data_IF_681328203827
#
_entry.id   IF_681328203827
#
_cell.length_a   1.000
_cell.length_b   1.000
_cell.length_c   1.000
_cell.angle_alpha   90.00
_cell.angle_beta   90.00
_cell.angle_gamma   90.00
#
_symmetry.space_group_name_H-M   'P 1'
#
loop_
_entity.id
_entity.type
_entity.pdbx_description
1 polymer ?
#
# COMPACT_ATOMS: atom_id res chain seq x y z
N UNK A 1 9.14 0.19 -24.33
CA UNK A 1 9.49 1.26 -24.61
C UNK A 1 9.33 1.51 -25.78
N UNK A 2 9.18 2.96 -26.30
CA UNK A 2 8.29 3.70 -27.03
C UNK A 2 9.20 4.28 -28.77
N UNK A 3 10.50 3.57 -28.55
CA UNK A 3 11.44 3.88 -29.50
C UNK A 3 12.06 5.36 -29.32
N UNK A 4 11.69 6.07 -28.40
CA UNK A 4 12.08 7.26 -27.36
C UNK A 4 12.96 7.59 -26.46
N UNK A 5 12.99 5.98 -26.00
CA UNK A 5 13.99 5.87 -24.65
C UNK A 5 12.40 6.02 -23.24
N UNK A 6 11.68 6.04 -23.50
CA UNK A 6 10.39 6.42 -22.51
C UNK A 6 10.17 5.03 -22.52
N UNK A 7 9.53 4.53 -21.09
CA UNK A 7 8.68 3.67 -20.48
C UNK A 7 7.55 3.64 -19.46
N UNK A 8 7.04 2.93 -19.25
CA UNK A 8 5.61 2.33 -18.57
C UNK A 8 5.78 1.16 -18.61
N UNK A 9 5.23 0.59 -17.03
CA UNK A 9 4.71 -0.28 -17.14
C UNK A 9 3.88 -0.38 -15.70
N UNK A 10 3.14 -1.48 -15.64
CA UNK A 10 2.15 -1.81 -14.66
C UNK A 10 2.17 -3.50 -14.41
N UNK A 11 2.18 -4.03 -12.78
CA UNK A 11 2.26 -5.01 -12.60
C UNK A 11 1.18 -4.85 -11.41
N UNK A 12 0.05 -6.36 -11.63
CA UNK A 12 -1.25 -5.94 -10.63
C UNK A 12 -1.26 -7.61 -9.89
N UNK A 13 -1.83 -7.41 -9.42
CA UNK A 13 -2.33 -8.94 -8.76
C UNK A 13 -3.89 -8.78 -7.78
N UNK A 14 -4.48 -9.67 -8.01
CA UNK A 14 -5.55 -9.90 -6.94
C UNK A 14 -6.04 -11.54 -6.53
N UNK A 15 -6.20 -11.61 -5.39
CA UNK A 15 -6.85 -13.12 -5.36
C UNK A 15 -7.97 -12.54 -3.75
N UNK A 16 -9.21 -13.50 -4.21
CA UNK A 16 -10.32 -13.54 -3.05
C UNK A 16 -10.64 -15.26 -2.99
N UNK A 17 -11.32 -15.82 -1.86
CA UNK A 17 -11.71 -16.43 -1.45
C UNK A 17 -12.64 -16.52 -0.37
N UNK A 18 -13.54 -18.25 -0.55
CA UNK A 18 -14.52 -17.90 0.03
C UNK A 18 -14.53 -17.68 1.45
N UNK A 19 -13.50 -17.49 2.03
CA UNK A 19 -13.46 -17.37 3.45
C UNK A 19 -13.51 -15.41 3.62
N UNK A 20 -13.70 -15.10 2.86
CA UNK A 20 -13.60 -13.72 3.08
C UNK A 20 -12.06 -12.97 2.99
N UNK A 21 -10.89 -13.75 2.76
CA UNK A 21 -9.96 -13.03 2.37
C UNK A 21 -9.87 -12.35 1.12
N UNK A 22 -9.17 -11.59 1.44
CA UNK A 22 -8.78 -10.83 0.01
C UNK A 22 -7.28 -10.27 0.28
N UNK A 23 -6.68 -10.13 -1.29
CA UNK A 23 -5.26 -9.34 -1.52
C UNK A 23 -5.08 -9.27 -2.74
N UNK A 24 -4.70 -8.02 -2.64
CA UNK A 24 -4.84 -7.04 -4.25
C UNK A 24 -3.42 -5.88 -3.98
N UNK A 25 -2.53 -6.04 -4.97
CA UNK A 25 -1.16 -4.82 -5.42
C UNK A 25 -1.26 -4.71 -6.33
N UNK A 26 -0.59 -3.49 -7.02
CA UNK A 26 -0.20 -3.08 -7.89
C UNK A 26 1.12 -2.67 -7.85
N UNK A 27 2.04 -2.49 -8.80
CA UNK A 27 3.46 -2.02 -8.85
C UNK A 27 3.60 -0.89 -10.08
N UNK A 28 3.75 -0.27 -10.11
CA UNK A 28 3.52 1.09 -11.47
C UNK A 28 4.78 1.84 -11.55
N UNK A 29 5.54 1.86 -12.76
CA UNK A 29 6.31 3.01 -12.63
C UNK A 29 6.64 3.53 -14.15
N UNK A 30 7.13 4.61 -14.33
CA UNK A 30 7.61 5.46 -15.22
C UNK A 30 8.83 5.82 -15.53
N UNK A 31 9.39 6.21 -16.68
CA UNK A 31 10.56 6.63 -17.06
C UNK A 31 10.63 7.30 -18.29
N UNK A 32 10.88 8.74 -18.50
CA UNK A 32 11.13 9.25 -19.77
C UNK A 32 12.41 9.82 -19.77
N UNK A 33 13.20 10.63 -20.71
CA UNK A 33 13.86 11.52 -21.76
C UNK A 33 14.85 12.12 -20.34
N UNK A 34 16.09 12.00 -19.49
CA UNK A 34 16.11 13.19 -18.86
C UNK A 34 16.51 14.42 -19.23
N UNK A 35 16.28 14.89 -20.50
CA UNK A 35 16.12 16.24 -20.56
C UNK A 35 15.05 16.20 -21.10
N UNK A 36 14.05 15.50 -21.07
CA UNK A 36 12.47 15.74 -21.30
C UNK A 36 12.40 17.07 -20.38
N UNK A 37 11.84 18.50 -21.19
CA UNK A 37 11.05 19.76 -20.05
C UNK A 37 10.04 19.17 -19.43
N UNK A 38 10.13 19.76 -17.90
CA UNK A 38 9.08 19.15 -16.89
C UNK A 38 9.07 20.44 -16.42
N UNK A 39 7.24 20.35 -15.97
CA UNK A 39 6.62 21.33 -15.37
C UNK A 39 7.43 20.97 -13.84
N UNK A 40 7.05 22.41 -13.20
CA UNK A 40 7.30 22.22 -11.44
C UNK A 40 6.30 21.13 -11.28
N UNK A 41 7.02 20.19 -9.77
CA UNK A 41 6.00 18.97 -9.72
C UNK A 41 6.37 17.98 -10.45
N UNK A 42 6.62 18.33 -11.75
CA UNK A 42 6.88 16.80 -12.63
C UNK A 42 8.62 16.11 -12.11
N UNK A 43 8.58 14.87 -12.47
CA UNK A 43 9.86 14.34 -12.62
C UNK A 43 9.98 13.33 -13.87
N UNK A 44 11.35 12.71 -13.90
CA UNK A 44 11.70 12.27 -15.45
C UNK A 44 11.42 10.47 -14.43
N UNK A 45 11.76 9.94 -13.48
CA UNK A 45 10.71 8.91 -13.08
C UNK A 45 9.98 8.74 -12.34
N UNK A 46 8.72 8.02 -11.92
CA UNK A 46 7.94 7.73 -10.92
C UNK A 46 7.93 6.29 -10.63
N UNK A 47 7.58 6.04 -9.40
CA UNK A 47 7.42 4.71 -8.88
C UNK A 47 6.32 4.42 -7.91
N UNK A 48 5.11 3.53 -7.99
CA UNK A 48 4.18 3.77 -7.29
C UNK A 48 4.18 2.24 -6.74
N UNK A 49 4.26 1.83 -5.34
CA UNK A 49 3.48 0.77 -5.33
C UNK A 49 1.93 0.77 -4.20
N UNK A 50 1.19 0.22 -4.19
CA UNK A 50 0.74 0.16 -3.31
C UNK A 50 -0.10 -1.34 -2.87
N UNK A 51 -0.84 -2.36 -1.74
CA UNK A 51 -1.23 -3.10 -1.48
C UNK A 51 -2.16 -3.22 -0.74
N UNK A 52 -3.03 -4.23 -0.42
CA UNK A 52 -4.09 -4.29 0.73
C UNK A 52 -4.28 -5.84 1.09
N UNK A 53 -4.62 -6.07 2.13
CA UNK A 53 -4.98 -7.32 2.83
C UNK A 53 -5.34 -8.03 4.12
N UNK A 54 -6.68 -8.49 3.58
CA UNK A 54 -7.81 -8.93 4.55
C UNK A 54 -7.68 -10.54 4.80
N UNK A 55 -8.13 -10.59 6.60
CA UNK A 55 -7.87 -12.01 6.90
C UNK A 55 -9.14 -12.64 6.93
N UNK A 56 -9.99 -12.12 6.56
CA UNK A 56 -11.35 -12.28 6.12
C UNK A 56 -12.56 -12.51 8.10
N UNK A 57 -11.43 -11.65 8.69
CA UNK A 57 -12.08 -11.87 9.87
C UNK A 57 -12.10 -10.68 10.45
N UNK A 58 -11.96 -9.07 10.03
CA UNK A 58 -12.05 -8.25 10.22
C UNK A 58 -10.36 -7.27 10.31
N UNK A 59 -9.43 -8.06 10.18
CA UNK A 59 -8.15 -7.77 10.04
C UNK A 59 -7.67 -7.48 9.17
N UNK A 60 -6.94 -6.43 8.63
CA UNK A 60 -6.29 -6.04 7.57
C UNK A 60 -4.54 -5.44 7.62
N UNK A 61 -3.84 -5.31 6.30
CA UNK A 61 -2.78 -4.62 6.10
C UNK A 61 -2.91 -4.03 4.48
N UNK A 62 -2.80 -2.36 5.16
CA UNK A 62 -2.49 -2.08 4.03
C UNK A 62 -1.11 -0.98 3.93
N UNK A 63 -0.55 -0.77 1.90
CA UNK A 63 0.38 0.02 2.02
C UNK A 63 0.44 0.38 0.93
N UNK A 64 1.03 1.91 1.37
CA UNK A 64 1.60 2.63 -0.35
C UNK A 64 3.27 3.20 -0.12
N UNK A 65 3.62 2.82 -1.10
CA UNK A 65 5.04 3.76 -0.81
C UNK A 65 5.47 3.66 -2.72
N UNK A 66 5.50 5.21 -2.55
CA UNK A 66 5.48 6.35 -3.96
C UNK A 66 6.80 7.10 -3.67
N UNK A 67 7.56 7.10 -5.19
CA UNK A 67 8.56 8.20 -5.20
C UNK A 67 9.13 8.42 -6.06
N UNK A 68 9.60 9.27 -6.82
CA UNK A 68 10.04 9.89 -8.39
C UNK A 68 11.45 10.72 -7.82
N UNK A 69 11.98 10.70 -9.66
CA UNK A 69 13.12 11.32 -9.76
C UNK A 69 13.38 12.79 -10.68
N UNK A 70 13.96 13.51 -10.58
CA UNK A 70 14.17 14.51 -11.10
C UNK A 70 15.69 15.08 -11.85
N UNK A 71 16.10 14.99 -13.20
CA UNK A 71 16.96 15.36 -13.57
C UNK A 71 17.36 16.70 -13.29
N UNK A 72 18.15 17.02 -12.60
CA UNK A 72 18.31 19.07 -12.26
C UNK A 72 20.02 19.14 -12.85
N UNK A 73 20.05 19.72 -14.39
CA UNK A 73 21.78 19.65 -14.40
C UNK A 73 22.18 18.63 -14.73
N UNK A 74 22.95 18.40 -13.24
CA UNK A 74 24.42 17.42 -13.60
C UNK A 74 24.11 16.20 -12.40
N UNK A 75 23.04 16.18 -11.92
CA UNK A 75 22.38 14.98 -10.83
C UNK A 75 21.05 15.06 -10.96
N UNK A 76 20.38 14.52 -9.99
CA UNK A 76 19.25 14.13 -9.58
C UNK A 76 18.56 14.64 -8.46
N UNK A 77 17.49 14.91 -8.28
CA UNK A 77 16.65 14.82 -6.70
C UNK A 77 15.44 14.04 -6.99
N UNK A 78 15.31 13.83 -5.68
CA UNK A 78 14.59 12.41 -5.50
C UNK A 78 13.54 12.45 -4.06
N UNK A 79 12.24 12.51 -4.32
CA UNK A 79 11.19 12.40 -3.09
C UNK A 79 10.60 11.01 -3.21
N UNK A 80 9.37 10.87 -1.86
CA UNK A 80 8.32 9.84 -2.09
C UNK A 80 8.21 10.13 -0.86
N UNK A 81 6.82 9.32 -0.27
CA UNK A 81 6.36 9.11 0.34
C UNK A 81 6.03 7.49 0.60
N UNK A 82 5.93 6.98 1.67
CA UNK A 82 5.09 5.63 2.16
C UNK A 82 4.53 5.24 3.81
N UNK A 83 3.67 4.85 3.69
CA UNK A 83 3.12 4.60 4.57
C UNK A 83 2.39 3.08 4.77
N UNK A 84 2.13 2.28 6.11
CA UNK A 84 1.81 1.23 6.10
C UNK A 84 0.90 1.29 7.85
N UNK A 85 -0.56 0.34 7.62
CA UNK A 85 -1.22 0.46 8.44
C UNK A 85 -1.24 -1.13 8.86
N UNK A 86 -1.41 -1.53 9.66
CA UNK A 86 -1.70 -2.90 10.29
C UNK A 86 -2.67 -3.13 11.61
N UNK A 87 -3.96 -3.96 11.07
CA UNK A 87 -5.14 -3.88 12.44
C UNK A 87 -4.99 -5.26 12.01
N UNK A 88 -5.59 -5.64 13.57
CA UNK A 88 -6.52 -7.13 14.30
C UNK A 88 -8.04 -6.88 14.25
N UNK A 89 -8.43 -8.04 13.74
CA UNK A 89 -9.54 -8.21 14.28
C UNK A 89 -10.57 -7.24 15.26
N UNK A 90 -9.89 -6.86 16.26
CA UNK A 90 -10.31 -6.09 16.87
C UNK A 90 -9.90 -4.55 17.18
N UNK A 91 -9.04 -4.14 16.13
CA UNK A 91 -8.78 -3.31 15.79
C UNK A 91 -7.64 -2.20 16.90
N UNK A 92 -6.46 -3.16 17.22
CA UNK A 92 -5.36 -3.38 17.34
C UNK A 92 -4.09 -2.91 16.99
N UNK A 93 -3.69 -1.57 16.39
CA UNK A 93 -2.77 -1.87 15.34
C UNK A 93 -2.60 -0.38 15.23
N UNK A 94 -1.41 -0.56 14.04
CA UNK A 94 -0.30 0.77 13.64
C UNK A 94 -0.63 1.40 12.61
N UNK A 95 -0.60 2.85 12.50
CA UNK A 95 -0.45 3.28 11.58
C UNK A 95 0.74 4.23 10.87
N UNK A 96 1.75 4.39 9.97
CA UNK A 96 2.79 5.05 10.49
C UNK A 96 3.17 5.24 8.65
N UNK A 97 4.27 6.61 8.93
CA UNK A 97 4.59 6.79 7.46
C UNK A 97 5.73 7.51 7.53
N UNK A 98 6.33 7.54 6.15
CA UNK A 98 7.53 8.95 6.23
C UNK A 98 7.09 9.35 5.05
N UNK A 99 7.68 10.80 4.81
CA UNK A 99 7.50 11.61 3.68
C UNK A 99 9.19 11.57 3.56
N UNK A 100 10.35 12.12 2.48
CA UNK A 100 11.39 12.26 2.17
C UNK A 100 11.73 13.04 1.34
N UNK A 101 13.28 13.53 1.10
CA UNK A 101 13.60 14.30 -0.04
C UNK A 101 14.87 14.14 0.01
N UNK A 102 16.18 13.93 -1.16
CA UNK A 102 17.18 13.89 -1.35
C UNK A 102 17.57 14.67 -2.51
N UNK A 103 18.15 16.00 -2.34
CA UNK A 103 18.64 16.86 -3.12
C UNK A 103 20.06 16.32 -4.40
N UNK A 104 20.27 16.58 -5.03
CA UNK A 104 21.20 16.41 -6.04
C UNK A 104 22.56 16.38 -5.19
N UNK A 105 23.30 17.03 -4.40
CA UNK A 105 24.24 17.65 -3.85
C UNK A 105 24.25 16.76 -2.25
N UNK A 106 23.27 15.97 -1.83
CA UNK A 106 23.43 14.80 -0.78
C UNK A 106 22.89 15.50 0.73
N UNK A 107 21.81 16.57 0.34
CA UNK A 107 21.15 17.27 1.12
C UNK A 107 19.87 16.25 1.46
N UNK A 108 19.55 15.93 2.93
CA UNK A 108 18.48 14.95 3.04
C UNK A 108 17.51 15.67 3.93
N UNK A 109 16.10 15.25 3.66
CA UNK A 109 15.09 15.39 4.62
C UNK A 109 14.76 14.69 4.91
N UNK A 110 13.64 13.99 5.97
CA UNK A 110 12.70 12.96 6.54
C UNK A 110 11.81 13.41 7.78
N UNK A 111 10.03 13.39 7.39
CA UNK A 111 9.36 13.33 8.67
C UNK A 111 9.06 11.90 8.21
N UNK A 112 8.86 11.61 9.58
CA UNK A 112 8.28 10.16 10.03
C UNK A 112 7.02 10.45 11.19
N UNK A 113 5.60 9.83 10.97
CA UNK A 113 4.28 10.02 11.82
C UNK A 113 4.16 8.37 11.95
N UNK A 114 3.69 8.12 12.87
CA UNK A 114 3.10 7.25 13.47
C UNK A 114 1.61 7.15 14.87
N UNK A 115 0.95 6.36 14.29
CA UNK A 115 -0.57 6.33 15.05
C UNK A 115 -0.39 4.86 16.13
N UNK A 116 -0.70 4.39 17.21
CA UNK A 116 -1.09 3.30 17.67
C UNK A 116 -2.72 3.45 18.23
N UNK A 117 -3.10 2.83 17.90
CA UNK A 117 -4.47 2.04 18.25
C UNK A 117 -4.93 0.65 19.05
N UNK A 118 -5.55 1.28 20.29
CA UNK A 118 -5.55 0.06 21.49
C UNK A 118 -7.39 0.18 21.53
N UNK A 119 -8.28 0.87 20.93
CA UNK A 119 -9.78 0.87 21.07
C UNK A 119 -10.28 1.36 22.13
N UNK A 120 -9.27 2.22 22.83
CA UNK A 120 -9.61 2.80 24.19
C UNK A 120 -10.38 4.35 24.12
N UNK A 121 -10.46 4.63 23.00
CA UNK A 121 -11.57 6.32 22.70
C UNK A 121 -9.99 6.87 22.73
N UNK A 122 -8.71 6.37 22.38
CA UNK A 122 -7.60 7.07 22.44
C UNK A 122 -6.50 6.68 21.24
N UNK A 123 -5.93 7.50 20.76
CA UNK A 123 -4.85 7.32 20.07
C UNK A 123 -3.17 7.91 20.44
N UNK A 124 -2.33 7.39 20.47
CA UNK A 124 -1.14 7.69 20.89
C UNK A 124 -0.78 8.03 19.11
N UNK A 125 -0.32 9.19 18.87
CA UNK A 125 -0.11 9.80 18.21
C UNK A 125 1.77 10.50 18.34
N UNK A 126 2.93 9.48 17.49
CA UNK A 126 4.26 10.47 17.77
C UNK A 126 4.65 9.91 15.73
N UNK A 127 6.02 11.19 15.78
CA UNK A 127 6.76 11.71 14.87
C UNK A 127 8.20 12.28 15.50
N UNK A 128 8.21 12.22 14.05
CA UNK A 128 9.94 13.28 14.15
C UNK A 128 10.31 13.79 12.79
N UNK A 129 10.80 14.97 12.71
CA UNK A 129 11.84 15.14 11.55
C UNK A 129 13.01 14.98 11.54
N UNK A 130 13.67 15.04 10.81
CA UNK A 130 15.14 15.24 10.63
C UNK A 130 15.67 16.82 10.57
N UNK A 131 14.65 17.89 10.67
CA UNK A 131 14.73 19.10 10.53
C UNK A 131 14.41 19.70 12.19
N UNK A 132 14.66 18.53 13.22
CA UNK A 132 14.28 18.77 14.54
C UNK A 132 13.06 18.79 15.52
N UNK A 133 11.95 18.36 14.06
CA UNK A 133 10.54 18.32 14.99
C UNK A 133 10.19 16.74 15.36
N UNK A 134 9.93 17.08 16.61
CA UNK A 134 9.27 15.89 17.04
C UNK A 134 7.95 16.03 18.24
N UNK A 135 7.09 14.90 18.29
CA UNK A 135 5.94 14.82 18.73
C UNK A 135 6.06 13.83 19.00
N UNK A 136 4.44 13.53 20.30
CA UNK A 136 4.51 12.23 21.35
C UNK A 136 3.13 12.54 22.36
N UNK A 137 2.01 12.14 21.75
CA UNK A 137 0.76 12.64 22.46
C UNK A 137 -0.12 11.44 22.39
N UNK A 138 -0.83 12.11 23.36
CA UNK A 138 -2.21 10.81 23.36
C UNK A 138 -3.34 12.00 22.74
N UNK A 139 -4.19 11.33 22.03
CA UNK A 139 -5.60 12.63 21.66
C UNK A 139 -7.15 11.62 21.94
N UNK A 140 -7.92 12.16 22.44
CA UNK A 140 -9.21 11.04 22.43
C UNK A 140 -9.94 11.52 20.50
N UNK A 141 -9.56 9.93 20.42
CA UNK A 141 -10.02 9.78 18.66
C UNK A 141 -10.45 7.74 18.80
N UNK A 142 -11.55 7.71 18.11
CA UNK A 142 -12.05 6.62 17.90
C UNK A 142 -10.74 6.04 16.61
N UNK A 143 -11.11 4.54 16.80
CA UNK A 143 -9.58 3.68 15.55
C UNK A 143 -10.93 3.79 14.31
N UNK A 144 -10.43 3.82 13.84
CA UNK A 144 -10.87 3.57 12.27
C UNK A 144 -10.04 2.92 11.45
N UNK A 145 -10.52 1.99 10.48
CA UNK A 145 -9.80 0.96 9.88
C UNK A 145 -10.60 0.60 8.49
N UNK A 146 -10.62 0.03 7.57
CA UNK A 146 -11.09 -0.95 6.68
C UNK A 146 -10.91 -2.30 7.11
N UNK A 147 -12.22 -2.60 7.77
CA UNK A 147 -11.75 -4.48 8.07
C UNK A 147 -12.35 -5.39 7.28
N UNK A 148 -12.69 -4.84 5.75
CA UNK A 148 -13.47 -5.91 4.77
C UNK A 148 -12.75 -4.82 3.50
N UNK A 149 -12.80 -6.25 2.43
CA UNK A 149 -12.51 -5.92 1.12
C UNK A 149 -13.83 -4.79 0.25
N UNK A 150 -13.56 -3.74 -0.20
CA UNK A 150 -14.80 -3.45 -1.43
C UNK A 150 -15.23 -4.54 -1.69
N UNK A 151 -14.37 -5.34 -2.73
CA UNK A 151 -14.67 -6.49 -3.77
C UNK A 151 -13.82 -7.12 -3.02
N UNK A 152 -14.81 -8.58 -2.89
CA UNK A 152 -14.32 -9.76 -2.58
C UNK A 152 -14.47 -10.97 -3.15
N UNK A 153 -14.49 -12.30 -2.92
CA UNK A 153 -15.11 -13.55 -3.24
C UNK A 153 -16.50 -13.51 -4.27
N UNK A 154 -17.31 -12.92 -3.48
CA UNK A 154 -18.68 -13.17 -3.87
C UNK A 154 -19.17 -12.10 -5.05
N UNK A 155 -18.58 -10.74 -4.64
CA UNK A 155 -18.50 -10.02 -6.46
C UNK A 155 -17.54 -10.72 -7.70
N UNK A 156 -16.47 -11.15 -7.24
CA UNK A 156 -16.09 -12.01 -8.60
C UNK A 156 -16.46 -12.72 -8.46
N UNK A 157 -17.02 -13.73 -7.69
CA UNK A 157 -18.24 -15.09 -8.32
C UNK A 157 -19.34 -14.75 -8.97
N UNK A 158 -19.82 -13.95 -8.61
CA UNK A 158 -21.39 -12.83 -9.43
C UNK A 158 -21.23 -12.45 -10.73
N UNK A 159 -20.16 -11.55 -10.64
CA UNK A 159 -19.89 -10.95 -11.74
C UNK A 159 -19.41 -12.32 -12.94
N UNK A 160 -18.69 -13.27 -12.79
CA UNK A 160 -18.26 -14.13 -13.86
C UNK A 160 -19.17 -15.27 -13.99
N UNK A 161 -19.68 -15.25 -15.21
CA UNK A 161 -20.56 -16.64 -15.56
C UNK A 161 -19.79 -17.77 -15.87
N UNK A 162 -18.62 -17.51 -16.31
CA UNK A 162 -17.09 -18.66 -16.68
C UNK A 162 -17.15 -19.56 -15.54
N UNK A 163 -16.77 -18.07 -14.16
CA UNK A 163 -16.88 -18.99 -12.93
C UNK A 163 -17.71 -20.15 -12.21
N UNK A 164 -19.40 -19.42 -12.40
CA UNK A 164 -20.59 -20.23 -11.92
C UNK A 164 -20.46 -21.69 -12.90
N UNK A 165 -20.29 -21.45 -14.25
CA UNK A 165 -20.03 -23.13 -15.25
C UNK A 165 -19.39 -23.67 -14.57
N UNK A 166 -18.07 -23.48 -13.69
CA UNK A 166 -17.51 -24.76 -13.11
C UNK A 166 -17.74 -25.51 -12.16
N UNK A 167 -17.81 -26.64 -12.59
CA UNK A 167 -18.61 -27.49 -11.95
C UNK A 167 -17.73 -27.83 -10.57
N UNK A 168 -18.20 -27.70 -8.85
CA UNK A 168 -17.98 -27.92 -7.95
C UNK A 168 -17.31 -29.68 -7.56
N UNK A 169 -15.79 -29.29 -7.51
CA UNK A 169 -15.66 -30.87 -6.93
C UNK A 169 -16.41 -31.83 -5.82
N UNK A 170 -16.70 -32.46 -5.00
CA UNK A 170 -17.69 -33.16 -4.55
C UNK A 170 -16.39 -33.20 -3.52
N UNK A 171 -17.07 -32.92 -2.32
CA UNK A 171 -16.03 -33.06 -1.26
C UNK A 171 -15.33 -34.33 -1.51
N UNK A 172 -14.20 -34.90 -0.89
CA UNK A 172 -13.06 -35.84 -0.73
C UNK A 172 -13.65 -36.80 -0.02
N UNK A 173 -14.91 -37.59 0.37
CA UNK A 173 -15.07 -38.27 1.40
C UNK A 173 -13.07 -38.94 1.86
N UNK A 174 -13.17 -38.37 3.23
CA UNK A 174 -11.73 -38.38 3.83
C UNK A 174 -12.28 -39.45 4.81
N UNK A 175 -12.36 -41.23 4.71
CA UNK A 175 -12.63 -42.10 5.37
C UNK A 175 -12.35 -41.52 6.69
N UNK A 176 -12.89 -41.84 7.92
CA UNK A 176 -12.59 -42.21 9.23
C UNK A 176 -11.77 -42.81 9.30
N UNK A 177 -10.64 -42.64 10.16
CA UNK A 177 -9.56 -43.68 10.43
C UNK A 177 -10.14 -44.37 10.89
N UNK A 178 -10.12 -45.13 11.44
CA UNK A 178 -10.32 -46.92 11.87
C UNK A 178 -9.13 -46.83 13.27
N UNK A 179 -9.81 -46.61 14.63
CA UNK A 179 -9.71 -47.08 16.01
C UNK A 179 -8.69 -47.43 15.97
#
# INVERSE_FOLDING_TARGET
QNGKGEQWQEQWWEHYDSSGKAEKWADKWCSLDPNTPLDVGHAHVWHERWGEKYDGCGGSAKYTDKWAERSEGDGWSKWGDKWDEHFDPNGHGVKQGETWWAGKYGDRWNRTWGEHHNCTGWVHKYGRSSSGEHWDTHVPQDTWYERFPHFGFEHCFNNSVQLRSVKRQTPKNTKPEKD
#
